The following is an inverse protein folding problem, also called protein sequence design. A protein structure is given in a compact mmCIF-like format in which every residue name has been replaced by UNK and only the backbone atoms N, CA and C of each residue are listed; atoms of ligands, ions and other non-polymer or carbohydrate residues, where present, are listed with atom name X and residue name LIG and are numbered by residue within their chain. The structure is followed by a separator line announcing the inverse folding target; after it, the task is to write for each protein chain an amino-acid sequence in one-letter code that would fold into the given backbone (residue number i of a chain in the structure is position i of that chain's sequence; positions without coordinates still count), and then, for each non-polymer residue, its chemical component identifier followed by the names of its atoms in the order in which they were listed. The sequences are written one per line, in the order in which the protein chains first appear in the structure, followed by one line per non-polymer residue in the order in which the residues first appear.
data_IF_716191053061
#
_entry.id   IF_716191053061
#
_cell.length_a   1.000
_cell.length_b   1.000
_cell.length_c   1.000
_cell.angle_alpha   90.00
_cell.angle_beta   90.00
_cell.angle_gamma   90.00
#
_symmetry.space_group_name_H-M   'P 1'
#
loop_
_entity.id
_entity.type
_entity.pdbx_description
1 polymer ?
#
# COMPACT_ATOMS: atom_id res chain seq x y z
N UNK A 1 9.38 -11.95 7.77
CA UNK A 1 10.58 -11.34 6.90
C UNK A 1 12.05 -11.26 7.70
N UNK A 2 13.09 -11.09 6.96
CA UNK A 2 14.22 -10.80 7.49
C UNK A 2 15.03 -9.55 6.62
N UNK A 3 14.78 -8.68 7.54
CA UNK A 3 14.97 -7.32 6.86
C UNK A 3 16.01 -6.52 5.62
N UNK A 4 16.86 -7.53 5.18
CA UNK A 4 17.64 -7.48 3.76
C UNK A 4 16.65 -7.86 2.60
N UNK A 5 15.83 -8.63 2.74
CA UNK A 5 14.78 -8.82 2.01
C UNK A 5 13.64 -8.35 1.50
N UNK A 6 13.16 -7.19 2.74
CA UNK A 6 12.54 -5.95 2.92
C UNK A 6 12.77 -4.94 2.03
N UNK A 7 14.20 -4.59 2.32
CA UNK A 7 15.21 -3.42 1.06
C UNK A 7 15.05 -3.93 -0.24
N UNK A 8 15.55 -4.97 -0.28
CA UNK A 8 15.63 -4.87 -1.84
C UNK A 8 13.94 -5.62 -2.69
N UNK A 9 13.44 -5.56 -2.20
CA UNK A 9 11.83 -5.48 -2.42
C UNK A 9 11.22 -4.28 -2.94
N UNK A 10 11.79 -2.67 -1.53
CA UNK A 10 11.47 -1.88 -1.61
C UNK A 10 12.43 -1.03 -2.87
N UNK A 11 13.58 -1.63 -3.38
CA UNK A 11 14.40 -1.00 -4.51
C UNK A 11 13.70 -1.63 -5.89
N UNK A 12 13.25 -3.08 -5.68
CA UNK A 12 12.71 -3.83 -7.16
C UNK A 12 11.40 -2.98 -7.10
N UNK A 13 10.87 -2.17 -6.53
CA UNK A 13 9.43 -1.15 -6.81
C UNK A 13 9.99 0.05 -6.85
N UNK A 14 11.53 0.41 -6.75
CA UNK A 14 11.85 1.96 -7.27
C UNK A 14 12.13 2.97 -6.77
N UNK A 15 11.94 2.50 -5.24
CA UNK A 15 12.14 3.11 -3.95
C UNK A 15 13.79 3.66 -4.04
N UNK A 16 13.95 4.59 -3.55
CA UNK A 16 15.41 4.95 -2.97
C UNK A 16 16.39 3.94 -2.48
N UNK A 17 17.52 4.29 -1.70
CA UNK A 17 18.22 3.57 -0.62
C UNK A 17 17.64 4.06 0.83
N UNK A 18 17.62 4.89 0.92
CA UNK A 18 17.40 5.82 1.88
C UNK A 18 15.63 5.86 2.52
N UNK A 19 14.83 5.50 1.81
CA UNK A 19 13.53 5.79 1.36
C UNK A 19 13.14 3.51 2.11
N UNK A 20 14.12 2.80 1.17
CA UNK A 20 13.70 2.04 1.57
C UNK A 20 14.54 1.15 3.05
N UNK A 21 15.77 1.79 3.39
CA UNK A 21 16.02 1.90 4.69
C UNK A 21 14.84 1.93 5.38
N UNK A 22 14.51 3.46 5.74
CA UNK A 22 13.59 3.43 6.94
C UNK A 22 12.28 3.08 6.88
N UNK A 23 11.62 2.57 5.53
CA UNK A 23 10.72 2.25 5.72
C UNK A 23 10.37 0.38 6.15
N UNK A 24 11.18 -0.40 6.66
CA UNK A 24 11.69 -1.90 7.18
C UNK A 24 11.66 -1.25 8.31
N UNK A 25 12.34 -0.66 9.38
CA UNK A 25 11.99 -0.26 10.60
C UNK A 25 10.58 0.25 11.08
N UNK A 26 10.13 1.18 10.27
CA UNK A 26 9.09 1.88 10.36
C UNK A 26 7.74 0.52 10.08
N UNK A 27 7.85 -0.02 9.32
CA UNK A 27 6.61 -1.40 9.69
C UNK A 27 6.99 -2.47 10.21
N UNK A 28 8.05 -2.63 10.80
CA UNK A 28 8.42 -3.66 11.78
C UNK A 28 7.77 -2.65 13.39
N UNK A 29 8.07 -1.86 13.39
CA UNK A 29 7.71 -0.88 14.58
C UNK A 29 6.35 -0.60 14.86
N UNK A 30 5.50 -0.43 13.57
CA UNK A 30 4.05 -0.51 13.69
C UNK A 30 3.43 -2.04 13.93
N UNK A 31 3.66 -2.56 13.21
CA UNK A 31 2.73 -3.73 13.27
C UNK A 31 3.55 -5.17 13.59
N UNK A 32 4.92 -5.41 14.66
CA UNK A 32 4.96 -6.38 15.16
C UNK A 32 4.62 -6.90 16.32
N UNK A 33 4.10 -5.52 17.38
CA UNK A 33 3.67 -5.77 18.54
C UNK A 33 2.02 -6.20 18.31
N UNK A 34 1.15 -5.52 17.36
CA UNK A 34 0.05 -5.87 17.43
C UNK A 34 -0.32 -7.72 16.93
N UNK A 35 0.89 -7.81 16.03
CA UNK A 35 0.76 -9.71 15.62
C UNK A 35 1.10 -10.27 16.89
N UNK A 36 1.77 -9.82 17.57
CA UNK A 36 2.45 -10.96 18.49
C UNK A 36 1.02 -11.90 19.62
N UNK A 37 1.36 -13.11 19.94
CA UNK A 37 1.44 -14.27 20.26
C UNK A 37 1.52 -13.83 21.67
N UNK A 38 1.88 -13.05 22.68
CA UNK A 38 2.26 -12.37 23.75
C UNK A 38 2.11 -11.41 24.23
N UNK A 39 1.92 -10.82 25.27
CA UNK A 39 1.70 -9.46 25.39
C UNK A 39 3.19 -9.00 26.08
N UNK A 40 4.35 -9.78 26.32
CA UNK A 40 5.65 -9.55 26.25
C UNK A 40 6.18 -8.93 24.78
N UNK A 41 6.62 -7.47 24.90
CA UNK A 41 7.60 -7.38 23.26
C UNK A 41 8.48 -8.12 22.99
N UNK A 42 8.83 -8.80 21.81
CA UNK A 42 9.96 -9.26 21.49
C UNK A 42 10.62 -7.76 20.51
N UNK A 43 12.03 -8.43 20.94
CA UNK A 43 12.79 -7.20 20.48
C UNK A 43 13.23 -7.17 18.82
N UNK A 44 13.31 -8.54 18.36
CA UNK A 44 13.26 -9.35 16.98
C UNK A 44 12.60 -8.49 16.30
N UNK A 45 11.45 -7.63 16.93
CA UNK A 45 10.08 -7.13 15.98
C UNK A 45 10.00 -7.93 14.74
N UNK A 46 9.46 -9.46 15.03
CA UNK A 46 8.54 -10.12 14.14
C UNK A 46 7.00 -9.37 13.83
N UNK A 47 6.60 -10.45 12.53
CA UNK A 47 5.63 -10.15 12.08
C UNK A 47 4.78 -11.32 11.75
N UNK A 48 4.22 -11.09 12.29
CA UNK A 48 3.36 -13.32 12.03
C UNK A 48 1.88 -12.82 11.28
N UNK A 49 1.84 -13.26 10.05
CA UNK A 49 0.93 -13.36 9.25
C UNK A 49 0.00 -13.57 9.15
N UNK A 50 -0.40 -14.49 10.10
CA UNK A 50 -1.55 -15.13 11.21
C UNK A 50 -2.22 -14.82 11.58
N UNK A 51 -1.74 -13.02 11.59
CA UNK A 51 -2.11 -12.81 12.73
C UNK A 51 -2.26 -11.25 12.12
N UNK A 52 -2.19 -10.64 11.29
CA UNK A 52 -1.73 -9.76 10.45
C UNK A 52 -2.92 -8.66 9.99
N UNK A 53 -4.43 -9.23 9.86
CA UNK A 53 -5.16 -8.82 10.35
C UNK A 53 -5.94 -7.72 11.64
N UNK A 54 -5.24 -7.85 12.70
CA UNK A 54 -4.93 -6.95 13.38
C UNK A 54 -4.43 -5.79 13.47
N UNK A 55 -3.61 -5.59 12.67
CA UNK A 55 -2.83 -4.00 12.24
C UNK A 55 -4.33 -3.28 11.14
N UNK A 56 -5.20 -3.92 10.94
CA UNK A 56 -6.36 -2.95 10.61
C UNK A 56 -6.22 -1.68 11.10
N UNK A 57 -6.82 -0.57 10.66
CA UNK A 57 -7.14 0.81 11.48
C UNK A 57 -8.21 0.87 11.12
N UNK A 58 -8.90 1.85 11.69
CA UNK A 58 -10.17 2.47 11.92
C UNK A 58 -10.59 3.65 10.63
N UNK A 59 -9.67 3.80 10.47
CA UNK A 59 -9.78 4.93 8.89
C UNK A 59 -9.39 4.36 7.67
N UNK A 60 -9.15 2.78 7.07
CA UNK A 60 -9.05 2.62 6.51
C UNK A 60 -10.51 2.11 5.32
N UNK A 61 -10.05 1.73 4.10
CA UNK A 61 -10.99 1.86 3.29
C UNK A 61 -12.51 0.57 3.20
N UNK A 62 -12.37 -0.17 4.63
CA UNK A 62 -12.67 -1.35 4.95
C UNK A 62 -12.71 -2.47 3.85
N UNK A 63 -12.35 -2.43 2.92
CA UNK A 63 -12.29 -3.94 1.95
C UNK A 63 -11.77 -4.97 2.41
N UNK A 64 -10.89 -5.35 3.73
CA UNK A 64 -10.77 -6.18 4.62
C UNK A 64 -11.55 -6.12 5.45
N UNK A 65 -12.37 -7.06 6.10
CA UNK A 65 -12.75 -6.88 7.74
C UNK A 65 -11.99 -6.96 8.65
N UNK A 66 -12.51 -7.52 9.86
CA UNK A 66 -11.27 -7.09 11.12
C UNK A 66 -11.25 -8.26 11.27
N UNK A 67 -11.70 -9.79 10.65
CA UNK A 67 -10.83 -10.64 10.63
C UNK A 67 -9.94 -11.19 9.71
N UNK A 68 -9.73 -10.41 8.41
CA UNK A 68 -9.14 -10.27 7.52
C UNK A 68 -9.40 -10.55 6.12
N UNK A 69 -10.43 -10.87 5.57
CA UNK A 69 -11.42 -11.08 5.27
C UNK A 69 -11.42 -10.14 3.73
N UNK A 70 -11.57 -10.75 2.51
CA UNK A 70 -12.01 -9.12 1.67
C UNK A 70 -13.38 -9.52 1.27
N UNK A 71 -14.27 -8.31 1.17
CA UNK A 71 -15.10 -8.04 1.28
C UNK A 71 -15.26 -7.64 -0.14
N UNK A 72 -15.55 -7.99 -1.32
CA UNK A 72 -16.20 -7.36 -2.53
C UNK A 72 -17.35 -6.09 -2.61
N UNK A 73 -18.23 -6.26 -1.78
CA UNK A 73 -19.01 -4.76 -1.69
C UNK A 73 -18.37 -3.50 -1.75
N UNK A 74 -17.35 -3.59 -0.19
CA UNK A 74 -16.63 -2.75 0.36
C UNK A 74 -15.40 -2.41 -0.83
N UNK A 75 -14.83 -3.11 -1.32
CA UNK A 75 -13.79 -2.63 -2.72
C UNK A 75 -15.18 -2.03 -3.70
N UNK A 76 -16.24 -2.63 -4.32
CA UNK A 76 -17.16 -1.99 -5.50
C UNK A 76 -17.76 -0.91 -4.85
N UNK A 77 -17.61 -0.52 -3.71
CA UNK A 77 -18.01 0.88 -2.96
C UNK A 77 -17.39 2.09 -3.13
N UNK A 78 -15.89 1.96 -2.81
CA UNK A 78 -14.83 2.87 -3.22
C UNK A 78 -14.58 3.52 -4.81
N UNK A 79 -15.75 2.74 -5.62
CA UNK A 79 -15.52 3.29 -7.17
C UNK A 79 -16.93 3.84 -7.36
N UNK A 80 -18.07 3.47 -6.59
CA UNK A 80 -19.17 4.05 -6.49
C UNK A 80 -19.27 5.09 -6.33
N UNK A 81 -18.39 5.41 -5.17
CA UNK A 81 -18.73 6.56 -4.05
C UNK A 81 -17.51 7.45 -4.89
N UNK A 82 -17.14 7.24 -4.95
CA UNK A 82 -15.21 8.52 -5.71
C UNK A 82 -14.97 7.95 -6.79
N UNK A 83 -15.16 7.25 -7.73
CA UNK A 83 -14.69 6.98 -9.25
C UNK A 83 -15.87 8.27 -10.03
N UNK A 84 -15.59 9.92 -9.80
CA UNK A 84 -16.30 10.85 -10.59
C UNK A 84 -16.26 10.79 -11.68
N UNK A 85 -17.34 10.72 -12.40
CA UNK A 85 -17.67 10.61 -13.85
C UNK A 85 -17.20 9.26 -14.51
N UNK A 86 -17.36 8.29 -13.69
CA UNK A 86 -17.41 7.12 -14.15
C UNK A 86 -16.40 6.68 -15.07
N UNK A 87 -14.70 7.12 -14.99
CA UNK A 87 -13.71 7.15 -15.35
C UNK A 87 -13.07 5.53 -15.84
N UNK A 88 -13.34 4.71 -14.70
CA UNK A 88 -13.16 3.52 -14.31
C UNK A 88 -11.91 3.26 -13.15
N UNK A 89 -11.63 4.19 -12.54
CA UNK A 89 -10.34 4.50 -11.80
C UNK A 89 -10.27 5.68 -10.99
N UNK A 90 -9.39 5.89 -10.39
CA UNK A 90 -9.32 7.10 -9.21
C UNK A 90 -8.31 8.12 -9.76
N UNK A 91 -8.92 9.19 -9.76
CA UNK A 91 -7.18 10.15 -9.74
C UNK A 91 -7.23 11.06 -8.55
N UNK A 92 -6.25 11.57 -8.33
CA UNK A 92 -6.00 12.16 -7.24
C UNK A 92 -6.80 12.80 -6.15
N UNK A 93 -7.40 13.77 -6.41
CA UNK A 93 -8.68 14.06 -6.03
C UNK A 93 -9.41 13.40 -5.63
N UNK A 94 -9.78 12.06 -5.81
CA UNK A 94 -10.87 10.75 -6.15
C UNK A 94 -10.27 10.64 -4.72
N UNK A 95 -9.32 9.80 -4.67
CA UNK A 95 -8.26 9.33 -3.65
C UNK A 95 -8.59 10.47 -2.37
N UNK A 96 -8.12 11.36 -2.45
CA UNK A 96 -7.90 12.81 -1.63
C UNK A 96 -8.98 12.56 -0.68
N UNK A 97 -10.32 12.78 -1.49
CA UNK A 97 -11.68 12.87 -0.80
C UNK A 97 -12.08 11.57 0.29
N UNK A 98 -11.43 10.49 -0.72
CA UNK A 98 -11.74 9.46 -0.50
C UNK A 98 -11.00 8.92 1.39
N UNK A 99 -9.66 9.39 1.43
CA UNK A 99 -8.76 9.22 2.13
C UNK A 99 -9.77 9.87 3.61
N UNK A 100 -9.99 11.13 3.39
CA UNK A 100 -10.85 12.45 4.20
C UNK A 100 -11.95 11.69 4.69
N UNK A 101 -13.02 11.42 3.90
CA UNK A 101 -14.08 10.69 4.19
C UNK A 101 -14.22 9.59 5.44
N UNK A 102 -13.01 8.51 4.85
CA UNK A 102 -13.04 7.48 5.82
C UNK A 102 -12.61 8.11 7.10
N UNK A 103 -12.01 8.77 6.94
CA UNK A 103 -11.21 9.34 8.74
C UNK A 103 -11.87 8.97 10.13
N UNK A 104 -11.78 8.44 11.15
CA UNK A 104 -12.15 8.01 12.11
C UNK A 104 -11.23 8.91 13.10
N UNK A 105 -12.52 9.90 13.77
CA UNK A 105 -12.20 10.84 15.00
C UNK A 105 -11.50 10.39 15.71
N UNK A 106 -11.46 8.83 16.59
CA UNK A 106 -10.56 8.39 17.58
C UNK A 106 -9.30 7.38 16.87
N UNK A 107 -8.92 7.39 15.74
CA UNK A 107 -7.86 7.02 14.83
C UNK A 107 -6.74 8.15 14.06
N UNK A 108 -6.05 8.82 14.86
CA UNK A 108 -5.12 9.74 14.83
C UNK A 108 -3.86 8.78 13.95
N UNK A 109 -3.71 7.69 14.23
CA UNK A 109 -2.21 6.72 13.46
C UNK A 109 -3.14 6.39 12.56
N UNK A 110 -4.23 5.83 12.22
CA UNK A 110 -4.69 5.55 11.06
C UNK A 110 -5.02 6.42 9.99
N UNK A 111 -5.19 7.55 10.47
CA UNK A 111 -5.19 8.92 9.17
C UNK A 111 -3.72 9.03 8.83
N UNK A 112 -2.86 9.23 8.98
CA UNK A 112 -1.21 8.59 8.76
C UNK A 112 -1.18 7.66 7.55
N UNK A 113 -1.18 6.22 8.36
CA UNK A 113 -1.43 5.07 7.36
C UNK A 113 -2.22 5.04 6.01
N UNK A 114 -3.41 5.57 6.46
CA UNK A 114 -4.30 5.94 5.01
C UNK A 114 -3.80 7.07 4.16
N UNK A 115 -3.35 7.95 4.38
CA UNK A 115 -2.94 9.02 3.44
C UNK A 115 -1.81 8.21 2.88
N UNK A 116 -0.81 7.94 3.79
CA UNK A 116 0.50 6.56 2.99
C UNK A 116 0.43 5.97 2.12
N UNK A 117 -0.80 5.19 2.54
CA UNK A 117 -0.80 3.84 1.72
C UNK A 117 -1.40 4.19 0.45
N UNK A 118 -2.17 5.22 0.18
CA UNK A 118 -2.92 5.92 -1.10
C UNK A 118 -2.33 6.96 -1.67
N UNK A 119 -1.36 7.01 -0.92
CA UNK A 119 -0.15 8.28 -1.68
C UNK A 119 0.62 6.89 -2.56
N UNK A 120 1.12 5.85 -1.60
CA UNK A 120 2.38 5.32 -2.45
C UNK A 120 1.46 4.60 -3.72
N UNK A 121 0.09 4.15 -3.63
CA UNK A 121 -0.29 3.39 -4.53
C UNK A 121 -0.60 4.18 -5.59
N UNK A 122 -0.65 5.52 -5.21
CA UNK A 122 -1.39 7.05 -6.01
C UNK A 122 -0.16 6.74 -7.03
N UNK A 123 1.40 7.26 -6.48
CA UNK A 123 2.40 7.17 -7.00
C UNK A 123 3.53 6.35 -8.04
N UNK A 124 2.31 4.69 -7.51
CA UNK A 124 3.14 3.63 -8.16
C UNK A 124 2.07 2.78 -9.56
N UNK A 125 1.23 3.29 -8.81
CA UNK A 125 0.20 2.83 -9.68
C UNK A 125 -0.68 3.68 -11.11
N UNK A 126 -0.42 5.14 -10.99
CA UNK A 126 -0.99 5.96 -11.80
C UNK A 126 -0.59 5.82 -13.16
N UNK A 127 -1.77 6.16 -14.25
CA UNK A 127 -1.05 5.83 -15.75
C UNK A 127 -1.11 7.26 -16.15
N UNK A 128 -0.77 7.16 -17.41
CA UNK A 128 -0.06 8.61 -17.88
C UNK A 128 -0.94 9.59 -17.73
N UNK A 129 -2.66 9.36 -18.07
CA UNK A 129 -3.55 10.09 -17.62
C UNK A 129 -3.74 10.70 -15.95
N UNK A 130 -2.98 10.03 -15.39
CA UNK A 130 -3.11 10.37 -13.66
C UNK A 130 -4.08 9.65 -13.14
N UNK A 131 -4.85 8.27 -13.17
CA UNK A 131 -5.56 7.53 -13.21
C UNK A 131 -5.25 6.24 -12.67
N UNK A 132 -5.75 5.69 -11.15
CA UNK A 132 -5.46 4.24 -10.84
C UNK A 132 -6.60 3.51 -11.25
N UNK A 133 -6.62 2.29 -11.87
CA UNK A 133 -7.74 2.07 -12.62
C UNK A 133 -8.24 0.77 -11.78
N UNK A 134 -9.48 0.61 -11.75
CA UNK A 134 -10.06 -0.35 -10.56
C UNK A 134 -9.09 -1.63 -10.64
N UNK A 135 -8.91 -2.12 -11.92
CA UNK A 135 -8.19 -3.67 -11.59
C UNK A 135 -6.70 -3.68 -11.01
N UNK A 136 -5.79 -2.22 -11.27
CA UNK A 136 -4.77 -2.10 -10.50
C UNK A 136 -4.94 -2.18 -9.05
N UNK A 137 -6.25 -1.43 -8.60
CA UNK A 137 -6.44 -1.59 -7.03
C UNK A 137 -6.90 -2.72 -6.76
N UNK A 138 -7.54 -3.96 -7.50
CA UNK A 138 -7.88 -4.74 -7.05
C UNK A 138 -6.68 -5.96 -7.32
N UNK A 139 -6.02 -5.68 -7.72
CA UNK A 139 -3.89 -6.55 -7.71
C UNK A 139 -3.94 -5.96 -6.99
N UNK A 140 -3.84 -5.10 -5.89
CA UNK A 140 -2.83 -4.35 -4.51
C UNK A 140 -3.16 -5.55 -3.68
N UNK A 141 -4.73 -5.87 -3.74
CA UNK A 141 -5.05 -6.79 -2.20
C UNK A 141 -5.24 -8.75 -2.44
N UNK A 142 -4.88 -8.66 -3.35
CA UNK A 142 -3.95 -10.40 -4.37
C UNK A 142 -2.79 -9.86 -4.23
N UNK A 143 -2.12 -9.03 -4.13
CA UNK A 143 -1.02 -8.82 -4.27
C UNK A 143 -0.16 -9.10 -5.49
N UNK A 144 -0.87 -9.84 -6.88
CA UNK A 144 -0.48 -9.12 -8.11
C UNK A 144 0.27 -8.20 -9.02
N UNK A 145 -0.03 -7.31 -8.06
CA UNK A 145 0.34 -5.96 -8.89
C UNK A 145 2.08 -5.65 -8.55
N UNK A 146 2.72 -6.36 -7.67
CA UNK A 146 4.06 -6.13 -7.06
C UNK A 146 4.95 -6.70 -7.74
N UNK A 147 4.84 -7.84 -8.95
CA UNK A 147 5.68 -8.31 -9.76
C UNK A 147 5.57 -7.17 -11.24
N UNK A 148 4.44 -7.04 -11.53
CA UNK A 148 4.45 -5.88 -12.43
C UNK A 148 4.82 -4.68 -12.41
N UNK A 149 4.72 -4.04 -11.00
CA UNK A 149 5.64 -2.64 -10.92
C UNK A 149 6.92 -2.97 -10.80
N UNK A 150 7.52 -3.99 -10.68
CA UNK A 150 8.84 -4.44 -10.37
C UNK A 150 9.27 -4.68 -11.91
N UNK A 151 8.62 -5.33 -12.75
CA UNK A 151 9.21 -5.33 -14.04
C UNK A 151 9.22 -4.21 -14.44
N UNK A 152 8.09 -3.32 -14.69
CA UNK A 152 8.26 -1.85 -15.05
C UNK A 152 9.21 -1.07 -14.75
N UNK A 153 9.75 -0.73 -13.31
CA UNK A 153 10.71 -0.13 -12.73
C UNK A 153 11.97 -0.54 -13.97
N UNK A 154 11.93 -1.99 -13.64
CA UNK A 154 13.28 -2.49 -14.09
C UNK A 154 13.72 -2.34 -15.94
N UNK A 155 12.49 -2.13 -16.88
CA UNK A 155 12.45 -1.54 -18.03
C UNK A 155 12.85 -0.35 -18.03
N UNK A 156 12.24 0.59 -17.25
CA UNK A 156 12.12 2.09 -17.23
C UNK A 156 13.50 2.26 -17.12
N UNK A 157 14.26 1.14 -15.75
CA UNK A 157 16.10 1.62 -15.96
C UNK A 157 17.07 1.11 -16.83
N UNK A 158 16.44 -0.08 -17.71
CA UNK A 158 17.36 -0.35 -18.73
C UNK A 158 17.22 0.63 -19.84
N UNK A 159 15.71 0.59 -20.63
CA UNK A 159 15.47 1.97 -21.32
C UNK A 159 16.41 3.65 -20.97
N UNK A 160 16.27 3.66 -19.54
CA UNK A 160 17.01 5.16 -19.19
C UNK A 160 18.94 5.00 -19.60
N UNK A 161 19.23 3.83 -18.99
CA UNK A 161 20.62 3.40 -19.24
C UNK A 161 21.25 3.18 -20.33
N UNK A 162 20.55 2.67 -21.67
CA UNK A 162 20.36 2.29 -23.14
C UNK A 162 21.07 4.03 -23.72
N UNK A 163 19.90 5.08 -23.46
CA UNK A 163 20.42 6.61 -23.70
C UNK A 163 21.04 7.00 -23.24
N UNK A 164 22.22 6.75 -22.10
CA UNK A 164 23.28 7.48 -21.35
C UNK A 164 24.60 6.56 -21.88
N UNK A 165 24.31 5.89 -22.80
CA UNK A 165 25.64 4.95 -23.42
C UNK A 165 25.81 5.14 -24.89
N UNK A 166 25.00 6.25 -25.46
CA UNK A 166 24.86 6.67 -26.75
C UNK A 166 25.25 8.18 -26.61
#
# INVERSE_FOLDING_TARGET
MRGAVAVAGFRRLGFNLLISALAVPFIHLSFSYPTLKSWIPDPRLPIYLDRIHRTKHGSDSEVFDTEGRFVPEKFEEIFSKFDRDNKGGLGWKDIQEMVYANMNINDPTGWTAERLEWWVTYLLLRDHKGLVSKEKIRSLYDGTIWDVVAREVEAKKNRTSAYKTD
#
